data_IF_943851971373
#
_entry.id   IF_943851971373
#
_cell.length_a   1.000
_cell.length_b   1.000
_cell.length_c   1.000
_cell.angle_alpha   90.00
_cell.angle_beta   90.00
_cell.angle_gamma   90.00
#
_symmetry.space_group_name_H-M   'P 1'
#
loop_
_entity.id
_entity.type
_entity.pdbx_description
1 polymer ?
#
# COMPACT_ATOMS: atom_id res chain seq x y z
N UNK A 1 -4.27 -2.90 4.87
CA UNK A 1 -4.08 -2.20 3.69
C UNK A 1 -4.79 -1.20 3.74
N UNK A 2 -5.95 -0.46 4.94
CA UNK A 2 -6.99 0.67 4.89
C UNK A 2 -5.97 1.89 4.42
N UNK A 3 -4.72 2.57 4.87
CA UNK A 3 -4.13 3.56 4.44
C UNK A 3 -3.84 3.53 2.44
N UNK A 4 -3.42 2.44 2.53
CA UNK A 4 -3.04 2.49 0.90
C UNK A 4 -4.66 2.06 0.23
N UNK A 5 -5.62 1.88 0.63
CA UNK A 5 -6.73 1.83 0.19
C UNK A 5 -7.38 3.54 0.02
N UNK A 6 -6.65 4.40 0.97
CA UNK A 6 -7.47 5.44 1.00
C UNK A 6 -6.40 6.78 0.40
N UNK A 7 -5.36 6.15 -0.47
CA UNK A 7 -4.82 7.09 -1.28
C UNK A 7 -4.29 6.10 -2.84
N UNK A 8 -4.67 5.01 -2.73
CA UNK A 8 -4.80 4.41 -4.03
C UNK A 8 -5.15 5.05 -4.91
N UNK A 9 -5.78 6.33 -5.38
CA UNK A 9 -6.70 6.94 -6.54
C UNK A 9 -7.71 6.29 -7.42
N UNK A 10 -8.15 4.90 -6.69
CA UNK A 10 -9.64 4.19 -7.61
C UNK A 10 -10.22 4.91 -6.20
N UNK A 11 -11.46 4.69 -7.40
CA UNK A 11 -13.05 4.83 -6.71
C UNK A 11 -13.57 3.64 -5.83
N UNK A 12 -12.59 3.13 -5.47
CA UNK A 12 -13.52 1.68 -4.47
C UNK A 12 -14.02 2.28 -3.18
N UNK A 13 -12.92 3.05 -2.66
CA UNK A 13 -12.80 3.55 -1.51
C UNK A 13 -13.06 5.06 -1.43
N UNK A 14 -13.01 5.60 -0.73
CA UNK A 14 -12.75 7.47 -0.22
C UNK A 14 -11.50 7.27 0.13
N UNK A 15 -11.12 8.26 -1.18
CA UNK A 15 -9.35 8.52 -0.97
C UNK A 15 -9.42 9.57 -0.31
N UNK A 16 -8.66 9.61 0.95
CA UNK A 16 -8.70 10.85 2.15
C UNK A 16 -7.46 11.71 1.32
N UNK A 17 -7.05 12.10 0.16
CA UNK A 17 -6.56 12.89 -0.59
C UNK A 17 -7.19 12.84 -1.96
N UNK A 18 -6.88 15.02 -1.98
CA UNK A 18 -7.58 14.95 -3.45
C UNK A 18 -6.75 14.26 -4.75
N UNK A 19 -7.37 14.27 -5.93
CA UNK A 19 -7.08 13.58 -6.93
C UNK A 19 -5.24 14.64 -7.46
N UNK A 20 -5.53 15.77 -7.09
CA UNK A 20 -3.93 16.74 -7.65
C UNK A 20 -3.03 16.16 -6.38
N UNK A 21 -3.51 16.03 -5.26
CA UNK A 21 -2.14 15.85 -4.33
C UNK A 21 -1.74 13.72 -4.33
N UNK A 22 -2.81 13.22 -5.14
CA UNK A 22 -2.16 11.83 -5.44
C UNK A 22 -1.13 12.36 -6.71
N UNK A 23 -1.51 12.72 -7.63
CA UNK A 23 -0.86 13.34 -8.66
C UNK A 23 0.38 13.47 -8.34
N UNK A 24 0.52 14.92 -7.07
CA UNK A 24 1.66 15.36 -7.18
C UNK A 24 2.69 14.29 -6.39
N UNK A 25 1.90 13.20 -5.58
CA UNK A 25 2.68 12.16 -4.97
C UNK A 25 3.18 11.30 -5.69
N UNK A 26 2.68 11.07 -7.02
CA UNK A 26 3.13 9.81 -7.53
C UNK A 26 3.39 10.59 -9.31
N UNK A 27 3.15 11.23 -9.70
CA UNK A 27 3.92 11.83 -10.97
C UNK A 27 5.41 11.65 -11.47
N UNK A 28 5.32 10.52 -12.12
CA UNK A 28 6.96 10.16 -12.49
C UNK A 28 7.56 10.71 -13.67
N UNK A 29 6.74 11.99 -14.06
CA UNK A 29 7.72 13.15 -15.08
C UNK A 29 7.84 14.59 -14.27
N UNK A 30 7.40 14.29 -12.84
CA UNK A 30 7.23 15.67 -12.17
C UNK A 30 9.17 15.60 -12.07
N UNK A 31 10.20 16.50 -11.97
CA UNK A 31 11.51 16.45 -11.69
C UNK A 31 11.74 16.37 -10.09
N UNK A 32 10.42 16.00 -9.47
CA UNK A 32 10.96 15.51 -8.00
C UNK A 32 10.84 13.87 -7.99
N UNK A 33 11.20 13.20 -6.59
CA UNK A 33 11.26 12.08 -6.58
C UNK A 33 9.77 11.52 -5.78
N UNK A 34 9.30 10.39 -6.11
CA UNK A 34 7.33 10.64 -5.76
C UNK A 34 7.66 10.64 -4.04
N UNK A 35 6.71 11.31 -3.69
CA UNK A 35 6.40 11.48 -2.39
C UNK A 35 6.12 11.09 -1.10
N UNK A 36 6.28 9.88 -0.45
CA UNK A 36 5.70 8.84 0.68
C UNK A 36 6.18 7.87 -0.32
N UNK A 37 5.98 7.68 -1.69
CA UNK A 37 6.26 6.29 -2.66
C UNK A 37 7.75 6.07 -2.57
N UNK A 38 8.60 4.88 -2.81
CA UNK A 38 10.04 4.65 -3.00
C UNK A 38 10.36 4.95 -4.51
N UNK A 39 8.93 4.46 -5.65
CA UNK A 39 9.27 4.73 -6.92
C UNK A 39 7.84 4.22 -6.89
N UNK A 40 7.36 4.95 -8.57
CA UNK A 40 6.49 4.71 -9.19
C UNK A 40 6.84 4.85 -10.50
N UNK A 41 6.02 4.42 -10.94
CA UNK A 41 5.78 3.96 -13.15
C UNK A 41 5.19 4.52 -13.84
N UNK A 42 5.73 4.95 -15.04
CA UNK A 42 4.56 5.12 -15.83
C UNK A 42 3.69 4.56 -16.29
N UNK A 43 3.34 3.25 -15.63
CA UNK A 43 2.28 1.95 -15.89
C UNK A 43 1.70 1.94 -14.72
N UNK A 44 1.44 3.34 -13.62
CA UNK A 44 0.52 2.96 -12.44
C UNK A 44 1.30 2.09 -11.48
N UNK A 45 2.19 1.16 -11.95
CA UNK A 45 2.68 0.90 -10.44
C UNK A 45 3.50 1.45 -9.52
N UNK A 46 2.77 1.56 -8.19
CA UNK A 46 3.60 2.22 -7.32
C UNK A 46 4.15 1.23 -5.61
N UNK A 47 5.34 1.64 -5.47
CA UNK A 47 5.75 0.95 -4.63
C UNK A 47 6.67 1.70 -3.35
N UNK A 48 6.20 0.95 -1.93
CA UNK A 48 6.85 1.51 -0.43
C UNK A 48 7.41 0.19 -0.08
N UNK A 49 8.32 0.50 0.09
CA UNK A 49 9.61 -0.46 0.73
C UNK A 49 9.75 0.49 2.55
N UNK A 50 10.11 -0.48 3.40
CA UNK A 50 10.17 -0.11 5.13
C UNK A 50 11.13 -1.13 5.35
N UNK A 51 12.04 -0.44 6.42
CA UNK A 51 12.98 -1.15 7.07
C UNK A 51 13.28 -0.88 8.32
N UNK A 52 13.25 -1.51 9.16
CA UNK A 52 13.11 -1.44 10.44
C UNK A 52 14.13 -2.55 11.29
N UNK A 53 14.61 -1.98 12.80
CA UNK A 53 15.36 -2.90 13.40
C UNK A 53 14.14 -4.24 13.83
N UNK A 54 14.47 -5.57 13.20
CA UNK A 54 13.53 -6.85 13.41
C UNK A 54 12.42 -6.86 12.09
N UNK A 55 12.33 -5.38 11.69
CA UNK A 55 11.11 -5.74 10.56
C UNK A 55 11.31 -5.53 8.90
N UNK A 56 10.76 -5.78 7.70
CA UNK A 56 10.19 -5.61 6.67
C UNK A 56 9.23 -4.80 6.02
N UNK A 57 8.91 -4.48 5.55
CA UNK A 57 7.60 -4.22 4.77
C UNK A 57 7.81 -3.95 3.75
N UNK A 58 7.35 -4.18 2.83
CA UNK A 58 7.08 -3.83 1.32
C UNK A 58 5.19 -3.72 0.32
N UNK A 59 4.96 -2.67 -0.21
CA UNK A 59 3.92 -2.87 -0.56
C UNK A 59 4.19 -2.41 -1.98
N UNK A 60 2.92 -2.66 -2.61
CA UNK A 60 2.63 -2.08 -4.12
C UNK A 60 1.59 -2.03 -4.70
N UNK A 61 1.33 -1.14 -5.25
CA UNK A 61 -0.09 -0.95 -5.63
C UNK A 61 -0.17 -1.26 -7.45
N UNK A 62 -0.83 -2.03 -7.90
CA UNK A 62 -0.95 -2.03 -9.04
C UNK A 62 -1.73 -1.46 -10.59
N UNK A 63 -1.38 -0.90 -11.84
CA UNK A 63 -2.73 -0.66 -12.48
C UNK A 63 -3.82 -0.99 -12.46
N UNK A 64 -4.14 -2.24 -12.00
CA UNK A 64 -5.61 -3.24 -12.52
C UNK A 64 -6.26 -2.78 -11.41
N UNK A 65 -5.89 -2.34 -9.58
CA UNK A 65 -6.73 -2.28 -8.96
C UNK A 65 -5.68 -3.14 -7.50
N UNK A 66 -5.10 -4.44 -8.21
CA UNK A 66 -4.83 -5.27 -7.16
C UNK A 66 -3.55 -4.73 -6.33
N UNK A 67 -3.74 -4.08 -5.25
CA UNK A 67 -3.07 -4.01 -4.23
C UNK A 67 -2.32 -5.19 -3.21
N UNK A 68 -1.13 -5.17 -2.54
CA UNK A 68 -0.45 -5.93 -1.79
C UNK A 68 0.71 -5.52 -0.56
N UNK A 69 0.26 -6.00 0.61
CA UNK A 69 1.51 -5.68 1.50
C UNK A 69 2.23 -6.94 1.93
N UNK A 70 3.21 -7.14 1.98
CA UNK A 70 4.37 -8.35 3.25
C UNK A 70 4.61 -7.24 3.99
N UNK A 71 4.68 -7.85 5.41
CA UNK A 71 5.06 -7.27 6.79
C UNK A 71 5.75 -8.34 7.44
N UNK A 72 7.20 -8.46 7.65
CA UNK A 72 7.78 -9.71 8.29
C UNK A 72 8.24 -9.27 9.53
N UNK A 73 8.19 -9.60 10.29
CA UNK A 73 8.79 -9.25 12.07
C UNK A 73 10.18 -10.00 11.90
N UNK A 74 11.52 -10.04 10.73
CA UNK A 74 12.72 -10.32 10.69
C UNK A 74 13.00 -9.11 10.65
N UNK A 75 14.47 -9.09 10.42
CA UNK A 75 15.68 -8.14 9.67
C UNK A 75 15.92 -9.07 8.26
N UNK A 76 16.40 -8.43 7.50
CA UNK A 76 17.37 -9.42 6.54
C UNK A 76 19.00 -9.03 6.88
N UNK A 77 19.62 -10.06 6.45
CA UNK A 77 21.03 -9.86 6.98
C UNK A 77 21.74 -9.23 5.38
N UNK A 78 20.68 -8.84 4.04
CA UNK A 78 21.24 -8.89 3.03
C UNK A 78 20.62 -7.10 2.90
N UNK A 79 20.33 -6.59 3.82
CA UNK A 79 20.06 -5.02 3.40
C UNK A 79 18.67 -4.82 2.85
N UNK A 80 18.70 -3.83 1.54
CA UNK A 80 17.50 -3.46 0.66
C UNK A 80 17.30 -4.88 0.20
N UNK A 81 17.94 -5.92 -0.28
CA UNK A 81 17.34 -7.04 -1.10
C UNK A 81 16.38 -7.77 -0.86
N UNK A 82 16.23 -7.59 0.80
CA UNK A 82 14.96 -8.08 0.88
C UNK A 82 13.53 -8.32 0.50
N UNK A 83 14.01 -7.07 -0.16
CA UNK A 83 12.57 -6.30 -0.57
C UNK A 83 12.40 -6.61 -2.72
N UNK A 84 13.50 -6.97 -3.22
CA UNK A 84 13.41 -7.86 -4.48
C UNK A 84 13.03 -9.14 -4.69
N UNK A 85 13.75 -9.90 -2.97
CA UNK A 85 12.69 -10.98 -2.87
C UNK A 85 11.52 -11.10 -2.64
N UNK A 86 10.96 -10.25 -1.93
CA UNK A 86 9.27 -10.21 -1.83
C UNK A 86 8.43 -9.77 -2.71
N UNK A 87 9.19 -9.07 -3.41
CA UNK A 87 8.71 -8.42 -5.04
C UNK A 87 8.77 -10.06 -5.77
N UNK A 88 9.55 -10.49 -6.56
CA UNK A 88 9.64 -11.77 -6.90
C UNK A 88 8.84 -12.92 -6.88
N UNK A 89 8.44 -12.90 -5.37
CA UNK A 89 7.74 -14.19 -4.66
C UNK A 89 6.37 -13.45 -4.78
N UNK A 90 5.78 -11.99 -4.40
CA UNK A 90 4.54 -11.91 -4.53
C UNK A 90 3.72 -11.84 -6.39
N UNK A 91 4.81 -11.76 -7.62
CA UNK A 91 4.70 -11.58 -8.51
C UNK A 91 4.46 -13.24 -9.07
N UNK A 92 4.77 -14.48 -8.45
CA UNK A 92 4.96 -15.34 -8.82
C UNK A 92 4.10 -16.33 -8.31
N UNK A 93 3.36 -15.47 -7.34
CA UNK A 93 1.90 -16.22 -6.35
C UNK A 93 1.04 -15.43 -6.61
N UNK A 94 0.91 -13.96 -7.16
CA UNK A 94 -0.09 -13.03 -7.54
C UNK A 94 -0.36 -14.11 -9.35
N UNK A 95 0.24 -14.22 -10.09
CA UNK A 95 0.26 -15.11 -11.77
C UNK A 95 -0.69 -16.02 -11.77
N UNK A 96 -0.38 -17.15 -10.48
CA UNK A 96 -1.20 -17.75 -10.26
C UNK A 96 -2.06 -17.75 -9.74
N UNK A 97 -2.91 -17.01 -9.22
CA UNK A 97 -4.54 -16.83 -8.79
C UNK A 97 -5.58 -16.73 -10.18
N UNK A 98 -5.79 -17.42 -10.32
CA UNK A 98 -7.00 -17.76 -11.82
C UNK A 98 -8.05 -17.09 -11.35
N UNK A 99 -8.71 -17.10 -10.43
CA UNK A 99 -9.96 -16.65 -9.41
C UNK A 99 -10.05 -15.92 -8.27
N UNK A 100 -10.49 -14.58 -8.25
CA UNK A 100 -10.45 -13.77 -6.79
C UNK A 100 -11.65 -14.18 -6.33
N UNK A 101 -11.47 -13.92 -4.67
CA UNK A 101 -12.73 -14.41 -4.21
C UNK A 101 -13.28 -13.00 -4.29
N UNK A 102 -14.62 -13.63 -4.17
CA UNK A 102 -15.54 -11.73 -4.45
C UNK A 102 -16.04 -11.62 -3.17
N UNK A 103 -15.73 -11.84 -1.90
CA UNK A 103 -16.21 -11.36 -0.49
C UNK A 103 -14.92 -10.67 -0.30
N UNK A 104 -15.41 -9.55 0.54
CA UNK A 104 -14.92 -8.58 1.02
C UNK A 104 -14.52 -8.74 2.61
N UNK A 105 -13.45 -9.10 2.95
CA UNK A 105 -13.00 -9.24 4.00
C UNK A 105 -12.79 -7.98 5.15
N UNK A 106 -12.85 -6.89 4.67
CA UNK A 106 -12.98 -5.44 5.26
C UNK A 106 -14.58 -5.19 5.81
N UNK A 107 -15.68 -5.92 4.88
CA UNK A 107 -16.78 -5.58 5.30
C UNK A 107 -17.15 -6.47 6.89
N UNK A 108 -16.50 -7.32 7.27
CA UNK A 108 -16.88 -8.23 8.59
C UNK A 108 -16.14 -7.63 9.66
N UNK A 109 -15.33 -6.18 9.84
CA UNK A 109 -14.88 -5.95 10.56
C UNK A 109 -15.49 -4.53 11.28
N UNK A 110 -15.17 -4.83 12.51
CA UNK A 110 -16.08 -3.79 13.48
C UNK A 110 -16.13 -2.73 13.34
N UNK A 111 -16.68 -1.15 12.80
CA UNK A 111 -16.13 0.23 12.78
C UNK A 111 -15.50 0.11 13.64
N UNK A 112 -14.10 0.37 13.90
CA UNK A 112 -12.88 1.06 14.85
C UNK A 112 -13.65 2.25 15.09
N UNK A 113 -13.92 2.99 16.30
CA UNK A 113 -14.46 3.54 16.57
C UNK A 113 -13.54 5.17 16.07
N UNK A 114 -13.94 5.95 14.77
CA UNK A 114 -12.94 6.68 14.48
C UNK A 114 -13.05 8.29 15.67
N UNK A 115 -13.98 8.19 16.44
CA UNK A 115 -14.11 9.05 17.36
C UNK A 115 -14.38 8.53 18.79
N UNK A 116 -13.18 8.45 19.95
CA UNK A 116 -13.81 9.06 20.99
C UNK A 116 -14.38 10.63 21.15
N UNK A 117 -15.77 10.63 21.19
CA UNK A 117 -16.08 11.91 21.85
C UNK A 117 -15.86 11.84 23.34
N UNK A 118 -14.95 12.83 24.05
CA UNK A 118 -14.68 12.86 25.13
C UNK A 118 -16.19 13.56 25.78
N UNK A 119 -17.05 12.55 25.60
CA UNK A 119 -17.96 13.68 26.19
C UNK A 119 -18.11 13.08 28.05
N UNK A 120 -17.27 13.98 28.52
CA UNK A 120 -16.99 13.83 29.83
C UNK A 120 -16.08 14.84 30.74
N UNK A 121 -15.32 15.93 29.79
CA UNK A 121 -14.79 16.38 30.85
C UNK A 121 -14.93 17.97 30.59
N UNK A 122 -15.91 17.69 31.60
CA UNK A 122 -16.14 19.07 32.37
C UNK A 122 -15.14 19.99 33.30
#
# INVERSE_FOLDING_TARGET
MRLVLAVDGFDYNDDILSDGSINLMTNVNNQFSPIGWKTTYENGTWIRTGSFAGTAAMIKRQPDGLSWIVLLNTSAWNGPGIHSYINRMMEGVVSKIDEWPEYNLFDNTLPVPIRFELTGIN
#
